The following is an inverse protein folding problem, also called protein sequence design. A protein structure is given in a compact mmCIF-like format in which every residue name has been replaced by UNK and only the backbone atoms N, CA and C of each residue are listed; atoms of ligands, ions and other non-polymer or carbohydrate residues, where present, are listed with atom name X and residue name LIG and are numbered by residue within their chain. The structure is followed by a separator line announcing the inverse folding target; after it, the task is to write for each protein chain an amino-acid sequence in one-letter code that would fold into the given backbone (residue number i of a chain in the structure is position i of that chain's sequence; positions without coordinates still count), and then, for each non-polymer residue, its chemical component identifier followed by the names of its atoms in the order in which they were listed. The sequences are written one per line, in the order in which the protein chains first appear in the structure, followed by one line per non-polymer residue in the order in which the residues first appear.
data_IF_466194148775
#
_entry.id   IF_466194148775
#
_cell.length_a   1.000
_cell.length_b   1.000
_cell.length_c   1.000
_cell.angle_alpha   90.00
_cell.angle_beta   90.00
_cell.angle_gamma   90.00
#
_symmetry.space_group_name_H-M   'P 1'
#
loop_
_entity.id
_entity.type
_entity.pdbx_description
1 polymer ?
#
# COMPACT_ATOMS: atom_id res chain seq x y z
N UNK A 1 -9.14 -12.38 38.31
CA UNK A 1 -10.29 -12.73 37.57
C UNK A 1 -11.28 -11.71 37.62
N UNK A 2 -12.00 -11.69 36.65
CA UNK A 2 -12.98 -10.56 36.09
C UNK A 2 -14.31 -11.00 35.76
N UNK A 3 -14.95 -10.52 37.04
CA UNK A 3 -16.34 -11.14 37.06
C UNK A 3 -17.65 -10.09 36.28
N UNK A 4 -17.93 -10.66 35.34
CA UNK A 4 -19.30 -9.68 34.34
C UNK A 4 -20.39 -10.67 34.52
N UNK A 5 -21.51 -10.28 35.00
CA UNK A 5 -22.85 -10.00 35.25
C UNK A 5 -23.87 -9.53 34.23
N UNK A 6 -24.37 -10.50 34.14
CA UNK A 6 -25.69 -9.84 32.92
C UNK A 6 -26.67 -10.54 33.23
N UNK A 7 -27.96 -10.01 33.72
CA UNK A 7 -29.36 -10.59 33.90
C UNK A 7 -29.28 -11.29 34.62
N UNK A 8 -29.34 -12.99 34.01
CA UNK A 8 -28.95 -14.37 35.00
C UNK A 8 -27.78 -15.32 35.20
N UNK A 9 -27.03 -14.41 34.15
CA UNK A 9 -26.05 -14.93 33.40
C UNK A 9 -24.67 -14.00 34.47
N UNK A 10 -23.64 -15.02 34.53
CA UNK A 10 -22.46 -14.95 35.09
C UNK A 10 -21.15 -15.33 34.83
N UNK A 11 -19.92 -14.59 34.30
CA UNK A 11 -18.78 -14.91 33.80
C UNK A 11 -17.80 -14.46 34.73
N UNK A 12 -17.02 -15.91 35.10
CA UNK A 12 -16.08 -15.38 35.41
C UNK A 12 -14.14 -15.69 34.44
N UNK A 13 -13.88 -14.33 34.46
CA UNK A 13 -12.56 -14.44 33.45
C UNK A 13 -11.17 -14.35 33.51
N UNK A 14 -10.63 -14.79 33.53
CA UNK A 14 -8.86 -14.85 34.14
C UNK A 14 -8.27 -13.93 33.10
N UNK A 15 -8.20 -12.44 33.97
CA UNK A 15 -7.46 -11.42 33.32
C UNK A 15 -5.97 -11.55 33.47
N UNK A 16 -4.97 -11.03 32.80
CA UNK A 16 -3.74 -10.82 33.29
C UNK A 16 -3.56 -9.60 34.14
N UNK A 17 -2.28 -9.78 34.41
CA UNK A 17 -1.99 -8.41 35.38
C UNK A 17 -1.67 -7.39 34.17
N UNK A 18 -2.25 -5.95 35.00
CA UNK A 18 -2.27 -5.02 33.79
C UNK A 18 -0.38 -4.63 33.22
N UNK A 19 0.29 -4.71 34.85
CA UNK A 19 1.78 -4.57 34.49
C UNK A 19 2.65 -5.48 33.27
N UNK A 20 1.80 -6.44 33.20
CA UNK A 20 2.74 -7.68 31.85
C UNK A 20 2.47 -7.23 30.55
N UNK A 21 1.49 -5.57 30.13
CA UNK A 21 1.25 -5.52 29.10
C UNK A 21 2.47 -4.84 28.51
N UNK A 22 2.51 -4.76 27.44
CA UNK A 22 3.84 -4.66 26.57
C UNK A 22 3.78 -2.70 26.49
N UNK A 23 4.95 -2.25 26.54
CA UNK A 23 4.82 -1.29 26.24
C UNK A 23 4.90 -0.48 25.11
N UNK A 24 4.05 0.35 24.88
CA UNK A 24 4.52 0.72 23.69
C UNK A 24 5.31 1.49 22.95
N UNK A 25 6.47 1.06 22.02
CA UNK A 25 7.56 1.36 21.82
C UNK A 25 6.94 3.61 21.74
N UNK A 26 7.91 4.00 22.06
CA UNK A 26 8.06 5.65 21.64
C UNK A 26 9.38 5.53 21.24
N UNK A 27 9.20 5.73 19.49
CA UNK A 27 10.09 5.97 18.65
C UNK A 27 10.56 7.52 18.93
N UNK A 28 11.87 7.66 19.73
CA UNK A 28 12.31 9.73 19.27
C UNK A 28 12.05 9.92 18.21
N UNK A 29 12.09 11.14 18.03
CA UNK A 29 11.40 11.71 16.43
C UNK A 29 12.07 11.82 15.81
N UNK A 30 13.50 11.50 15.29
CA UNK A 30 14.57 11.67 14.40
C UNK A 30 13.55 11.90 12.89
N UNK A 31 12.86 11.79 12.83
CA UNK A 31 12.75 12.41 11.70
C UNK A 31 10.88 12.28 11.09
N UNK A 32 10.09 13.08 11.34
CA UNK A 32 8.86 13.65 11.25
C UNK A 32 8.80 14.34 9.82
N UNK A 33 6.85 13.89 9.91
CA UNK A 33 6.53 14.43 8.61
C UNK A 33 5.30 14.76 8.94
N UNK A 34 4.06 15.85 8.25
CA UNK A 34 2.69 16.20 8.25
C UNK A 34 2.23 16.07 7.05
N UNK A 35 1.31 14.86 7.09
CA UNK A 35 0.70 15.20 5.59
C UNK A 35 -0.95 15.16 6.05
N UNK A 36 -1.47 16.04 4.94
CA UNK A 36 -3.02 16.08 4.83
C UNK A 36 -4.05 14.61 4.89
N UNK A 37 -4.56 14.05 5.39
CA UNK A 37 -5.18 12.64 5.75
C UNK A 37 -5.64 12.37 3.80
N UNK A 38 -6.07 13.07 3.32
CA UNK A 38 -6.53 12.55 1.46
C UNK A 38 -5.34 13.06 0.88
N UNK A 39 -4.25 13.48 1.29
CA UNK A 39 -3.16 13.22 0.31
C UNK A 39 -2.23 11.87 1.10
N UNK A 40 -2.21 11.31 2.04
CA UNK A 40 -2.05 10.37 2.96
C UNK A 40 -2.56 9.14 2.17
N UNK A 41 -3.86 9.02 2.31
CA UNK A 41 -4.68 8.20 1.43
C UNK A 41 -4.35 8.27 -0.04
N UNK A 42 -4.56 8.69 -0.63
CA UNK A 42 -4.03 8.74 -1.58
C UNK A 42 -2.78 8.03 -2.19
N UNK A 43 -1.84 8.98 -1.90
CA UNK A 43 -0.24 8.20 -1.57
C UNK A 43 -0.55 6.60 -1.83
N UNK A 44 -1.06 6.04 -0.31
CA UNK A 44 -1.01 4.73 -0.15
C UNK A 44 -1.95 3.76 -1.20
N UNK A 45 -3.43 4.06 -1.64
CA UNK A 45 -4.44 3.58 -2.03
C UNK A 45 -3.67 3.48 -3.73
N UNK A 46 -3.23 4.21 -3.85
CA UNK A 46 -2.48 4.29 -5.77
C UNK A 46 -1.69 3.67 -5.43
N UNK A 47 -0.29 3.34 -4.60
CA UNK A 47 0.55 2.56 -5.10
C UNK A 47 0.10 0.79 -4.15
N UNK A 48 -0.63 0.75 -2.99
CA UNK A 48 -0.79 -0.46 -2.25
C UNK A 48 -0.55 -2.21 -3.17
N UNK A 49 -1.45 -1.48 -4.10
CA UNK A 49 -1.86 -2.94 -4.92
C UNK A 49 -0.94 -3.63 -6.29
N UNK A 50 0.68 -2.87 -5.70
CA UNK A 50 1.49 -3.13 -6.72
C UNK A 50 2.23 -4.48 -5.41
N UNK A 51 2.18 -4.40 -4.28
CA UNK A 51 2.93 -4.58 -3.52
C UNK A 51 2.86 -6.50 -3.43
N UNK A 52 3.98 -6.85 -3.02
CA UNK A 52 4.29 -8.16 -3.24
C UNK A 52 3.56 -8.93 -2.42
N UNK A 53 3.29 -9.83 -2.45
CA UNK A 53 2.30 -11.32 -1.41
C UNK A 53 3.39 -11.95 -0.86
N UNK A 54 4.37 -12.44 -1.70
CA UNK A 54 5.60 -13.26 -1.80
C UNK A 54 6.76 -12.89 -0.28
N UNK A 55 6.21 -13.54 0.61
CA UNK A 55 7.39 -13.70 1.36
C UNK A 55 9.18 -13.81 1.51
N UNK A 56 8.96 -14.59 0.63
CA UNK A 56 10.82 -14.58 -0.10
C UNK A 56 11.47 -13.28 0.02
N UNK A 57 10.94 -12.20 -0.36
CA UNK A 57 11.18 -10.49 -0.49
C UNK A 57 10.67 -9.95 0.25
N UNK A 58 11.20 -10.10 1.54
CA UNK A 58 10.32 -8.86 2.47
C UNK A 58 10.29 -7.49 2.39
N UNK A 59 11.25 -6.98 1.56
CA UNK A 59 11.15 -5.83 1.79
C UNK A 59 10.39 -5.31 0.70
N UNK A 60 9.41 -6.31 -0.55
CA UNK A 60 8.84 -6.24 -1.50
C UNK A 60 7.40 -6.24 -0.41
N UNK A 61 6.95 -6.94 0.08
CA UNK A 61 6.08 -6.56 1.42
C UNK A 61 5.31 -5.50 1.89
N UNK A 62 6.43 -4.76 1.87
CA UNK A 62 5.81 -3.18 1.97
C UNK A 62 5.89 -1.99 1.05
N UNK A 63 5.54 -0.91 1.43
CA UNK A 63 5.69 0.23 0.26
C UNK A 63 6.97 0.94 1.29
N UNK A 64 7.91 1.19 0.31
CA UNK A 64 8.91 2.54 0.38
C UNK A 64 8.46 3.69 0.43
N UNK A 65 8.92 4.53 1.74
CA UNK A 65 8.39 5.80 1.72
C UNK A 65 9.73 6.56 1.54
N UNK A 66 10.12 7.16 0.29
CA UNK A 66 11.29 7.79 0.45
C UNK A 66 10.71 9.56 0.47
N UNK A 67 11.23 9.85 1.91
CA UNK A 67 10.88 11.09 2.40
C UNK A 67 12.41 12.23 2.19
N UNK A 68 12.40 13.14 1.03
CA UNK A 68 13.22 13.86 1.09
C UNK A 68 12.75 15.24 1.61
N UNK A 69 13.50 16.02 1.85
CA UNK A 69 13.03 18.00 2.34
C UNK A 69 12.24 18.16 1.93
N UNK A 70 11.81 18.28 0.77
CA UNK A 70 10.81 19.28 -0.64
C UNK A 70 9.82 17.53 -0.96
N UNK A 71 10.03 16.30 -0.71
CA UNK A 71 9.60 15.73 -1.79
C UNK A 71 9.19 14.09 -0.87
N UNK A 72 8.07 13.84 -1.27
CA UNK A 72 8.03 12.77 -0.33
C UNK A 72 7.34 11.37 -1.91
N UNK A 73 8.31 10.41 -2.05
CA UNK A 73 7.89 9.68 -3.05
C UNK A 73 7.57 7.77 -2.11
N UNK A 74 6.52 7.74 -2.61
CA UNK A 74 5.86 6.05 -2.21
C UNK A 74 5.88 5.34 -3.51
N UNK A 75 6.56 4.21 -3.16
CA UNK A 75 6.65 3.14 -4.29
C UNK A 75 6.42 2.02 -3.63
N UNK A 76 5.91 1.36 -4.49
CA UNK A 76 5.64 -0.63 -3.92
C UNK A 76 5.86 -1.12 -5.47
N UNK A 77 6.36 -2.59 -5.07
CA UNK A 77 6.43 -3.19 -6.67
C UNK A 77 6.31 -4.93 -6.27
N UNK A 78 5.81 -6.05 -7.01
CA UNK A 78 6.43 -7.46 -6.71
C UNK A 78 7.18 -8.25 -8.10
N UNK A 79 7.52 -7.08 -8.63
CA UNK A 79 8.72 -7.77 -9.85
C UNK A 79 8.03 -8.25 -11.34
N UNK A 80 6.87 -7.60 -11.55
CA UNK A 80 6.08 -7.62 -12.43
C UNK A 80 5.61 -6.65 -12.84
N UNK A 81 4.96 -5.16 -11.90
CA UNK A 81 4.23 -3.99 -11.73
C UNK A 81 5.03 -3.69 -10.68
N UNK A 82 4.97 -1.46 -11.00
CA UNK A 82 5.64 -0.92 -10.04
C UNK A 82 4.94 0.34 -9.90
N UNK A 83 4.71 0.66 -8.73
CA UNK A 83 3.42 1.67 -8.76
C UNK A 83 4.24 3.05 -8.44
N UNK A 84 4.23 4.08 -8.72
CA UNK A 84 4.90 4.93 -7.93
C UNK A 84 4.00 6.21 -8.19
N UNK A 85 3.88 7.43 -6.66
CA UNK A 85 3.74 8.39 -6.47
C UNK A 85 4.18 9.32 -6.10
N UNK A 86 4.18 10.59 -6.19
CA UNK A 86 5.06 11.37 -5.46
C UNK A 86 4.38 13.11 -5.51
N UNK A 87 4.43 13.34 -3.93
CA UNK A 87 4.05 14.58 -3.60
C UNK A 87 4.75 15.50 -2.76
N UNK A 88 5.02 17.01 -3.49
CA UNK A 88 5.64 17.79 -2.54
C UNK A 88 5.24 18.05 -0.82
N UNK A 89 6.39 17.79 -0.01
CA UNK A 89 5.68 17.87 0.97
C UNK A 89 7.02 18.19 2.04
N UNK A 90 7.45 19.25 2.90
CA UNK A 90 8.45 19.72 3.97
C UNK A 90 8.89 18.41 5.31
N UNK A 91 9.36 18.24 4.65
CA UNK A 91 10.00 17.45 5.77
C UNK A 91 11.52 17.84 6.07
N UNK A 92 12.14 18.09 7.56
CA UNK A 92 13.47 18.29 8.44
C UNK A 92 14.60 17.40 7.96
N UNK A 93 14.55 15.95 7.39
CA UNK A 93 15.72 15.37 7.16
C UNK A 93 15.05 13.92 6.03
N UNK A 94 16.13 13.61 5.49
CA UNK A 94 16.08 12.76 4.81
C UNK A 94 15.89 11.06 5.30
N UNK A 95 14.87 10.46 5.37
CA UNK A 95 14.91 8.79 5.61
C UNK A 95 14.27 8.11 4.67
N UNK A 96 14.93 7.21 4.08
CA UNK A 96 13.63 6.05 3.30
C UNK A 96 13.58 4.56 4.27
N UNK A 97 12.21 4.50 4.42
CA UNK A 97 11.95 3.79 5.22
C UNK A 97 10.40 2.66 4.29
N UNK A 98 10.60 1.14 4.77
CA UNK A 98 9.29 0.28 4.38
C UNK A 98 8.29 0.45 5.07
N UNK A 99 7.75 0.49 4.83
CA UNK A 99 6.39 0.07 5.84
C UNK A 99 5.78 -0.89 5.58
N UNK A 100 5.56 -1.81 6.59
CA UNK A 100 4.33 -3.10 5.82
C UNK A 100 2.81 -2.57 5.40
N UNK A 101 2.78 -3.49 4.06
CA UNK A 101 1.19 -3.17 3.46
C UNK A 101 0.12 -3.43 3.84
N UNK A 102 0.49 -4.35 5.32
CA UNK A 102 -1.03 -4.28 6.24
C UNK A 102 -1.17 -3.28 6.98
N UNK A 103 -0.08 -2.41 7.60
CA UNK A 103 0.13 -1.47 8.59
C UNK A 103 -0.54 -0.31 7.66
N UNK A 104 -0.01 -0.03 6.51
CA UNK A 104 -0.73 1.11 5.79
C UNK A 104 -2.25 0.72 5.36
N UNK A 105 -2.88 -0.39 5.22
CA UNK A 105 -4.25 -1.22 4.65
C UNK A 105 -5.25 -0.77 5.89
N UNK A 106 -4.49 -0.91 7.05
CA UNK A 106 -5.15 -0.44 8.46
C UNK A 106 -5.36 1.00 8.51
N UNK A 107 -4.04 1.60 8.46
CA UNK A 107 -3.76 3.10 8.31
C UNK A 107 -4.86 4.07 8.15
N UNK A 108 -5.56 3.44 6.20
CA UNK A 108 -5.85 4.29 5.34
C UNK A 108 -7.73 4.00 6.13
N UNK A 109 -7.76 3.22 6.46
CA UNK A 109 -9.18 2.33 7.58
C UNK A 109 -9.11 3.60 8.61
N UNK A 110 -8.48 3.90 9.18
CA UNK A 110 -8.73 4.83 10.60
C UNK A 110 -8.64 5.89 10.83
N UNK A 111 -7.74 6.86 9.16
CA UNK A 111 -7.20 8.33 9.07
C UNK A 111 -8.61 8.21 7.86
N UNK A 112 -9.70 8.96 8.24
CA UNK A 112 -10.31 9.04 7.28
C UNK A 112 -11.20 10.64 7.15
N UNK A 113 -10.56 11.23 8.89
CA UNK A 113 -11.49 12.86 8.71
C UNK A 113 -10.39 13.58 7.46
N UNK A 114 -11.18 14.36 6.74
CA UNK A 114 -10.51 14.77 5.33
C UNK A 114 -9.65 16.10 6.17
N UNK A 115 -10.33 16.86 6.95
CA UNK A 115 -9.62 17.74 7.94
C UNK A 115 -8.59 17.64 8.90
N UNK A 116 -8.22 16.15 8.92
CA UNK A 116 -7.29 16.17 9.79
C UNK A 116 -5.78 15.58 9.36
N UNK A 117 -4.80 15.85 10.01
CA UNK A 117 -3.44 16.27 9.26
C UNK A 117 -2.99 14.62 10.29
N UNK A 118 -2.10 13.53 9.25
CA UNK A 118 -1.53 12.79 9.43
C UNK A 118 -0.08 13.03 10.67
N UNK A 119 0.09 12.75 11.32
CA UNK A 119 1.59 13.09 12.00
C UNK A 119 2.27 11.45 11.57
N UNK A 120 3.30 11.63 10.78
CA UNK A 120 4.36 10.89 10.92
C UNK A 120 5.55 10.68 11.76
N UNK A 121 6.16 9.88 12.30
CA UNK A 121 7.26 10.06 12.96
C UNK A 121 7.68 8.66 12.93
N UNK A 122 9.03 8.71 12.55
CA UNK A 122 10.07 7.61 12.16
C UNK A 122 11.16 7.58 12.99
N UNK A 123 11.96 6.53 12.98
CA UNK A 123 13.24 6.21 13.41
C UNK A 123 14.13 4.88 12.23
N UNK A 124 14.48 4.11 12.64
CA UNK A 124 15.21 3.42 12.12
C UNK A 124 14.56 1.56 12.49
N UNK A 125 13.62 1.70 13.19
CA UNK A 125 12.58 0.18 13.43
C UNK A 125 11.52 0.73 13.77
N UNK A 126 10.98 1.79 14.15
CA UNK A 126 9.66 1.87 13.89
C UNK A 126 9.13 2.93 13.19
N UNK A 127 8.00 3.18 12.65
CA UNK A 127 6.77 4.45 12.20
C UNK A 127 5.68 4.53 13.22
N UNK A 128 5.32 5.56 13.61
CA UNK A 128 4.18 6.05 14.16
C UNK A 128 3.30 7.04 13.13
N UNK A 129 2.11 6.85 12.87
CA UNK A 129 1.31 7.47 12.53
C UNK A 129 0.37 7.90 13.19
N UNK A 130 -0.32 9.24 13.47
CA UNK A 130 -0.84 9.67 14.41
C UNK A 130 -1.61 10.86 14.05
N UNK A 131 -3.13 10.62 14.43
CA UNK A 131 -4.10 12.06 14.20
C UNK A 131 -4.70 12.30 15.56
N UNK A 132 -5.76 13.22 15.52
CA UNK A 132 -6.35 13.82 17.18
C UNK A 132 -6.96 12.13 17.83
N UNK A 133 -7.78 11.81 16.86
CA UNK A 133 -8.29 10.21 17.58
C UNK A 133 -7.42 9.20 17.28
N UNK A 134 -6.24 8.99 16.56
CA UNK A 134 -5.69 7.52 16.67
C UNK A 134 -4.43 7.81 16.65
N UNK A 135 -3.72 6.68 16.95
CA UNK A 135 -2.14 6.21 17.09
C UNK A 135 -1.80 5.11 16.64
N UNK A 136 -1.26 4.52 15.06
CA UNK A 136 -0.87 3.68 14.48
C UNK A 136 0.24 3.50 14.54
N UNK A 137 1.25 2.18 15.46
CA UNK A 137 2.67 2.34 15.59
C UNK A 137 3.07 0.53 14.78
N UNK A 138 4.14 0.96 13.86
CA UNK A 138 4.48 -0.46 13.09
C UNK A 138 5.86 -0.54 13.16
N UNK A 139 5.79 -1.82 13.17
CA UNK A 139 7.80 -2.26 13.31
C UNK A 139 8.12 -1.96 11.24
N UNK A 140 9.59 -1.36 11.11
CA UNK A 140 9.11 -1.31 9.64
C UNK A 140 9.93 -2.74 9.22
N UNK A 141 9.96 -3.03 7.71
CA UNK A 141 10.55 -4.13 7.27
C UNK A 141 12.15 -3.64 7.44
N UNK A 142 13.19 -4.11 7.34
CA UNK A 142 14.63 -4.22 7.12
C UNK A 142 14.89 -4.63 5.86
N UNK A 143 15.88 -4.17 5.40
CA UNK A 143 16.42 -4.45 4.39
C UNK A 143 16.45 -3.55 3.35
N UNK A 144 17.03 -3.80 1.76
CA UNK A 144 17.28 -2.45 0.96
C UNK A 144 16.00 -2.86 -0.11
N UNK A 145 15.13 -1.85 -0.28
CA UNK A 145 14.46 -1.56 -1.33
C UNK A 145 15.23 -1.98 -2.84
N UNK A 146 14.39 -2.28 -3.79
CA UNK A 146 15.16 -2.40 -4.92
C UNK A 146 15.19 -1.19 -5.72
N UNK A 147 16.32 -0.35 -6.18
CA UNK A 147 16.70 0.62 -7.04
C UNK A 147 15.79 0.83 -8.23
N UNK A 148 14.07 0.88 -7.83
CA UNK A 148 12.98 1.47 -8.53
C UNK A 148 13.60 1.92 -10.09
N UNK A 149 14.59 3.15 -9.85
CA UNK A 149 14.97 4.19 -10.53
C UNK A 149 15.44 3.07 -12.41
N UNK A 150 16.45 2.35 -11.63
CA UNK A 150 17.05 1.47 -12.33
C UNK A 150 15.86 0.78 -13.48
N UNK A 151 14.60 0.07 -12.73
CA UNK A 151 13.60 -0.44 -13.45
C UNK A 151 13.13 0.12 -14.45
N UNK A 152 12.72 1.44 -14.55
CA UNK A 152 11.50 2.52 -14.99
C UNK A 152 12.51 2.23 -16.76
N UNK A 153 11.83 2.19 -17.23
CA UNK A 153 12.33 2.19 -19.06
C UNK A 153 12.63 3.82 -19.58
N UNK A 154 13.68 3.34 -20.11
CA UNK A 154 13.68 5.17 -20.38
C UNK A 154 13.47 5.21 -21.98
N UNK A 155 12.29 5.86 -22.04
CA UNK A 155 11.16 6.20 -24.20
C UNK A 155 10.85 5.05 -23.78
N UNK A 156 10.20 5.34 -25.41
CA UNK A 156 9.23 4.31 -25.21
C UNK A 156 8.49 4.47 -27.05
N UNK A 157 8.69 3.13 -27.77
CA UNK A 157 8.73 3.23 -28.87
C UNK A 157 7.07 3.05 -29.72
N UNK A 158 6.39 3.02 -29.02
CA UNK A 158 4.69 3.30 -29.32
C UNK A 158 4.19 4.17 -28.17
N UNK A 159 3.69 4.74 -28.27
CA UNK A 159 2.62 5.77 -27.15
C UNK A 159 1.02 5.76 -27.80
N UNK A 160 0.41 5.67 -26.86
CA UNK A 160 -1.16 5.24 -27.75
C UNK A 160 -1.85 6.47 -26.65
N UNK A 161 -3.36 6.82 -26.70
CA UNK A 161 -3.80 7.32 -25.68
C UNK A 161 -5.14 7.22 -25.96
N UNK A 162 -6.02 6.41 -24.68
CA UNK A 162 -7.10 5.93 -24.70
C UNK A 162 -8.23 6.66 -23.42
N UNK A 163 -9.48 6.42 -23.67
CA UNK A 163 -10.46 6.65 -22.87
C UNK A 163 -10.23 6.01 -21.71
N UNK A 164 -10.32 6.23 -20.54
CA UNK A 164 -9.55 5.24 -19.49
C UNK A 164 -10.84 4.30 -19.29
N UNK A 165 -12.31 4.42 -19.32
CA UNK A 165 -13.62 4.19 -19.30
C UNK A 165 -14.02 2.93 -20.35
N UNK A 166 -13.62 2.98 -21.47
CA UNK A 166 -13.72 2.08 -22.85
C UNK A 166 -12.68 0.95 -22.78
N UNK A 167 -11.28 1.56 -22.64
CA UNK A 167 -10.40 0.44 -22.21
C UNK A 167 -10.58 -0.26 -21.12
N UNK A 168 -11.02 0.24 -19.56
CA UNK A 168 -11.41 -0.72 -18.59
C UNK A 168 -12.54 -1.43 -18.95
N UNK A 169 -13.74 -0.88 -19.27
CA UNK A 169 -14.54 -2.03 -20.31
C UNK A 169 -14.41 -3.30 -20.94
N UNK A 170 -13.25 -3.06 -22.05
CA UNK A 170 -12.53 -3.85 -22.39
C UNK A 170 -11.87 -4.62 -21.96
N UNK A 171 -11.29 -4.43 -21.21
CA UNK A 171 -10.33 -5.68 -20.49
C UNK A 171 -11.67 -6.34 -19.67
N UNK A 172 -12.07 -5.95 -18.69
CA UNK A 172 -12.86 -6.50 -17.92
C UNK A 172 -13.65 -7.44 -19.04
N UNK A 173 -14.46 -7.04 -19.96
CA UNK A 173 -15.08 -8.13 -21.10
C UNK A 173 -14.30 -9.44 -21.38
N UNK A 174 -12.89 -8.86 -21.64
CA UNK A 174 -11.77 -9.95 -22.01
C UNK A 174 -11.36 -11.00 -21.12
N UNK A 175 -11.32 -10.65 -19.79
CA UNK A 175 -11.27 -10.82 -18.36
C UNK A 175 -12.43 -11.89 -17.83
N UNK A 176 -13.34 -11.64 -18.48
CA UNK A 176 -14.32 -13.10 -18.13
C UNK A 176 -14.23 -14.45 -18.10
N UNK A 177 -13.45 -14.82 -19.25
CA UNK A 177 -12.90 -15.88 -19.18
C UNK A 177 -12.08 -16.36 -18.51
N UNK A 178 -11.48 -15.73 -17.65
CA UNK A 178 -10.22 -15.83 -16.77
C UNK A 178 -10.78 -16.03 -15.35
N UNK A 179 -10.18 -17.67 -14.91
CA UNK A 179 -10.31 -17.96 -13.70
C UNK A 179 -8.85 -17.85 -12.91
N UNK A 180 -9.37 -17.90 -11.79
CA UNK A 180 -8.15 -18.40 -10.58
C UNK A 180 -6.99 -19.32 -10.76
N UNK A 181 -8.16 -20.18 -11.57
CA UNK A 181 -7.06 -21.64 -11.75
C UNK A 181 -6.52 -21.63 -13.26
N UNK A 182 -7.07 -20.31 -14.49
CA UNK A 182 -6.63 -20.56 -15.63
C UNK A 182 -6.18 -19.04 -15.44
N UNK A 183 -4.90 -18.86 -15.16
CA UNK A 183 -4.61 -17.56 -15.37
C UNK A 183 -3.49 -17.12 -16.62
N UNK A 184 -4.76 -17.21 -17.67
CA UNK A 184 -4.38 -16.52 -18.66
C UNK A 184 -3.89 -15.07 -18.93
N UNK A 185 -2.53 -14.74 -19.95
CA UNK A 185 -2.35 -13.19 -19.87
C UNK A 185 -3.86 -12.40 -21.15
N UNK A 186 -3.96 -11.23 -20.95
CA UNK A 186 -4.56 -10.51 -21.97
C UNK A 186 -3.09 -10.56 -23.24
N UNK A 187 -3.65 -10.61 -23.91
CA UNK A 187 -2.87 -9.90 -25.16
C UNK A 187 -3.33 -8.70 -26.23
N UNK A 188 -2.63 -7.37 -25.99
CA UNK A 188 -3.36 -5.97 -26.42
C UNK A 188 -2.39 -6.03 -27.21
N UNK A 189 -3.58 -5.86 -28.81
CA UNK A 189 -2.61 -5.76 -29.75
C UNK A 189 -2.79 -3.89 -30.18
N UNK A 190 -2.06 -3.01 -30.51
CA UNK A 190 -2.20 -1.51 -31.09
C UNK A 190 -1.31 -1.73 -32.89
N UNK A 191 -3.09 -1.75 -33.77
CA UNK A 191 -2.47 -1.88 -34.91
C UNK A 191 -3.68 -0.78 -35.48
N UNK A 192 -3.63 0.42 -35.64
CA UNK A 192 -4.84 1.23 -36.14
C UNK A 192 -5.92 1.19 -34.86
N UNK A 193 -6.15 0.01 -34.43
CA UNK A 193 -6.95 -0.22 -33.62
C UNK A 193 -6.33 -0.60 -32.33
N UNK A 194 -7.18 -0.91 -31.19
CA UNK A 194 -6.41 -1.43 -29.99
C UNK A 194 -7.84 -2.93 -30.06
N UNK A 195 -7.20 -3.97 -29.85
CA UNK A 195 -7.94 -5.29 -29.43
C UNK A 195 -7.26 -5.89 -28.17
N UNK A 196 -8.04 -5.98 -27.81
CA UNK A 196 -8.15 -7.09 -26.48
C UNK A 196 -8.55 -8.82 -26.60
N UNK A 197 -7.74 -9.21 -26.24
CA UNK A 197 -7.49 -10.33 -26.99
C UNK A 197 -7.54 -11.26 -25.46
N UNK A 198 -8.40 -12.51 -25.12
CA UNK A 198 -7.74 -13.76 -24.33
C UNK A 198 -8.12 -15.17 -24.52
N UNK A 199 -7.56 -15.90 -24.74
CA UNK A 199 -7.77 -17.13 -24.88
C UNK A 199 -7.64 -18.51 -23.73
N UNK A 200 -8.12 -19.20 -23.43
CA UNK A 200 -8.57 -20.46 -22.38
C UNK A 200 -9.45 -21.99 -22.74
N UNK A 201 -9.03 -22.46 -22.23
CA UNK A 201 -9.49 -23.83 -22.68
C UNK A 201 -11.06 -23.29 -22.28
N UNK A 202 -12.10 -22.25 -21.82
CA UNK A 202 -13.27 -22.26 -21.74
C UNK A 202 -13.89 -21.29 -23.22
N UNK A 203 -12.75 -20.95 -23.88
CA UNK A 203 -12.60 -20.30 -24.99
C UNK A 203 -11.78 -19.05 -25.76
N UNK A 204 -12.38 -18.40 -26.18
CA UNK A 204 -12.21 -17.31 -26.89
C UNK A 204 -12.72 -15.71 -26.72
N UNK A 205 -12.12 -14.66 -25.95
CA UNK A 205 -12.75 -13.42 -26.51
C UNK A 205 -11.81 -12.32 -27.21
N UNK A 206 -12.32 -11.69 -27.89
CA UNK A 206 -11.88 -10.78 -28.62
C UNK A 206 -12.17 -9.27 -28.74
N UNK A 207 -11.82 -8.53 -28.44
CA UNK A 207 -12.89 -6.88 -28.41
C UNK A 207 -12.33 -6.07 -28.63
#
# INVERSE_FOLDING_TARGET
ATTIKGGITEFDIMGMNPGDFPELPSPGADHTLDLETPTFREMVETTLFAVSQDDKKPAHTGELFAIEPDKLTVVALDGYRLAIIEKPVKAAKDISIIIPAKTLAEAIKLFTDDDEMVHIAANRRFVVFSSRTYTVISRLIEGDFLDYKRVIPEGYHTRVTVDVRDFSNSIERASLIITERLKNPLRITFDGNITVRCQTTLGKVVD
#
